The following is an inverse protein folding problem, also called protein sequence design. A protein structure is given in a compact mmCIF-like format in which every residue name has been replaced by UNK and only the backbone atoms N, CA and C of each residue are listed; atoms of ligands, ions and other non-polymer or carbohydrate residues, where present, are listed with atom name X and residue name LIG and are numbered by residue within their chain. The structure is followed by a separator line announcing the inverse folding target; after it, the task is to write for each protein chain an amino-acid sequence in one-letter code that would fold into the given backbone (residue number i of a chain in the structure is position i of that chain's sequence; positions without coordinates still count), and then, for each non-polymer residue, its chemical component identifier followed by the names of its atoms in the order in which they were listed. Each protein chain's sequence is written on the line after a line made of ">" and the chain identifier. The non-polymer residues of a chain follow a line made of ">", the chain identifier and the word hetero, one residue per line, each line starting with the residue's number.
data_IF_280830555433
#
_entry.id   IF_280830555433
#
_cell.length_a   1.000
_cell.length_b   1.000
_cell.length_c   1.000
_cell.angle_alpha   90.00
_cell.angle_beta   90.00
_cell.angle_gamma   90.00
#
_symmetry.space_group_name_H-M   'P 1'
#
loop_
_entity.id
_entity.type
_entity.pdbx_description
1 polymer ?
#
# COMPACT_ATOMS: atom_id res chain seq x y z
N UNK A 1 1.82 -11.82 -6.67
CA UNK A 1 1.50 -12.12 -5.65
C UNK A 1 2.31 -13.42 -5.00
N UNK A 2 2.98 -13.01 -3.85
CA UNK A 2 3.29 -13.54 -2.94
C UNK A 2 2.51 -14.79 -2.17
N UNK A 3 1.18 -15.19 -2.41
CA UNK A 3 0.32 -16.10 -1.62
C UNK A 3 0.54 -17.02 -2.48
N UNK A 4 1.39 -17.97 -2.08
CA UNK A 4 1.60 -19.27 -2.58
C UNK A 4 0.67 -20.12 -1.73
N UNK A 5 -1.26 -19.80 -2.05
CA UNK A 5 -2.26 -20.44 -1.42
C UNK A 5 -2.55 -21.33 -2.46
N UNK A 6 -2.22 -22.52 -2.25
CA UNK A 6 -2.61 -23.20 -3.44
C UNK A 6 -3.89 -24.23 -3.18
N UNK A 7 -4.78 -24.35 -2.97
CA UNK A 7 -6.19 -25.00 -3.51
C UNK A 7 -5.85 -25.97 -3.47
N UNK A 8 -5.53 -26.22 -2.08
CA UNK A 8 -5.78 -27.94 -1.64
C UNK A 8 -6.87 -28.12 -0.34
N UNK A 9 -7.90 -28.85 -0.55
CA UNK A 9 -8.85 -28.82 0.26
C UNK A 9 -8.48 -29.56 1.44
N UNK A 10 -7.70 -28.53 2.29
CA UNK A 10 -7.14 -28.70 4.23
C UNK A 10 -8.44 -30.29 4.51
N UNK A 11 -8.19 -31.28 4.59
CA UNK A 11 -8.96 -31.81 5.35
C UNK A 11 -8.04 -32.01 6.58
N UNK A 12 -8.52 -31.94 7.71
CA UNK A 12 -7.81 -31.77 8.91
C UNK A 12 -6.83 -33.19 9.26
N UNK A 13 -5.53 -33.37 8.70
CA UNK A 13 -5.17 -34.81 8.91
C UNK A 13 -4.52 -34.45 10.09
N UNK A 14 -4.93 -35.47 11.15
CA UNK A 14 -4.66 -35.77 12.45
C UNK A 14 -2.72 -35.58 12.70
N UNK A 15 -2.32 -34.28 13.55
CA UNK A 15 -1.67 -33.96 13.88
C UNK A 15 -0.46 -34.06 14.79
N UNK A 16 -0.11 -35.67 14.42
CA UNK A 16 0.77 -36.17 14.41
C UNK A 16 1.99 -35.39 13.40
N UNK A 17 2.70 -34.45 14.09
CA UNK A 17 4.08 -33.52 13.42
C UNK A 17 4.84 -34.07 12.55
N UNK A 18 5.20 -33.96 11.31
CA UNK A 18 6.45 -34.91 10.76
C UNK A 18 7.39 -34.06 11.03
N UNK A 19 8.36 -34.77 11.38
CA UNK A 19 9.83 -34.05 11.62
C UNK A 19 10.81 -34.27 10.27
N UNK A 20 11.38 -33.15 10.25
CA UNK A 20 12.24 -33.61 8.67
C UNK A 20 13.44 -33.10 9.46
N UNK A 21 14.80 -33.95 9.07
CA UNK A 21 15.98 -33.39 9.41
C UNK A 21 16.62 -32.44 8.57
N UNK A 22 16.25 -32.08 7.58
CA UNK A 22 16.99 -31.00 6.23
C UNK A 22 15.55 -30.49 5.65
N UNK A 23 15.43 -29.33 5.27
CA UNK A 23 15.04 -28.26 4.78
C UNK A 23 14.55 -28.80 3.69
N UNK A 24 15.87 -29.95 2.91
CA UNK A 24 15.63 -30.45 1.50
C UNK A 24 14.71 -31.55 2.01
N UNK A 25 14.53 -32.49 2.85
CA UNK A 25 13.90 -33.23 3.07
C UNK A 25 12.72 -33.46 2.84
N UNK A 26 12.11 -32.28 3.36
CA UNK A 26 10.79 -31.44 3.57
C UNK A 26 10.33 -30.98 1.98
N UNK A 27 11.31 -30.29 1.28
CA UNK A 27 10.94 -30.55 0.05
C UNK A 27 10.85 -31.20 -0.99
N UNK A 28 11.90 -32.55 -0.46
CA UNK A 28 11.26 -33.56 -1.60
C UNK A 28 9.82 -34.73 -0.78
N UNK A 29 9.42 -34.20 0.14
CA UNK A 29 8.21 -34.83 0.95
C UNK A 29 7.18 -33.85 0.05
N UNK A 30 7.43 -32.97 -0.15
CA UNK A 30 6.79 -31.91 -1.05
C UNK A 30 6.40 -32.06 -2.48
N UNK A 31 7.30 -32.82 -3.03
CA UNK A 31 7.77 -33.14 -4.68
C UNK A 31 6.70 -34.33 -4.74
N UNK A 32 6.77 -35.02 -3.93
CA UNK A 32 6.17 -36.39 -4.03
C UNK A 32 5.02 -36.46 -3.34
N UNK A 33 4.33 -34.78 -3.05
CA UNK A 33 2.50 -34.84 -3.17
C UNK A 33 2.46 -35.74 -1.36
N UNK A 34 3.31 -35.67 -0.33
CA UNK A 34 3.35 -36.51 1.00
C UNK A 34 2.95 -35.64 1.80
N UNK A 35 3.16 -34.25 1.26
CA UNK A 35 2.74 -33.00 2.48
C UNK A 35 1.85 -31.66 1.48
N UNK A 36 1.42 -31.07 2.29
CA UNK A 36 0.97 -29.85 1.39
C UNK A 36 1.29 -28.29 2.10
N UNK A 37 1.69 -27.15 0.91
CA UNK A 37 2.19 -25.75 1.31
C UNK A 37 1.86 -25.63 2.94
N UNK A 38 1.02 -25.53 3.30
CA UNK A 38 -0.06 -25.09 4.43
C UNK A 38 0.34 -25.79 5.76
N UNK A 39 0.47 -27.27 5.74
CA UNK A 39 1.20 -28.42 6.59
C UNK A 39 1.66 -28.27 7.28
N UNK A 40 1.80 -27.79 9.03
CA UNK A 40 2.55 -27.71 9.76
C UNK A 40 3.26 -28.86 9.63
N UNK A 41 5.03 -28.70 9.49
CA UNK A 41 5.76 -29.24 9.94
C UNK A 41 6.80 -28.90 10.89
N UNK A 42 7.78 -30.09 11.56
CA UNK A 42 8.68 -29.41 11.83
C UNK A 42 10.50 -30.14 11.48
N UNK A 43 10.91 -28.97 10.69
CA UNK A 43 12.04 -28.52 10.20
C UNK A 43 13.33 -28.88 11.22
N UNK A 44 14.36 -29.28 10.81
CA UNK A 44 15.68 -29.19 11.57
C UNK A 44 16.81 -28.05 11.02
N UNK A 45 16.97 -27.30 11.84
CA UNK A 45 17.61 -25.88 11.39
C UNK A 45 18.69 -25.80 12.18
N UNK A 46 19.87 -25.20 11.38
CA UNK A 46 21.21 -24.75 12.35
C UNK A 46 21.49 -23.16 11.68
N UNK A 47 21.42 -22.44 12.88
CA UNK A 47 21.36 -21.05 12.13
C UNK A 47 23.03 -20.85 12.98
N UNK A 48 23.58 -19.12 12.38
CA UNK A 48 24.57 -18.93 12.97
C UNK A 48 24.46 -17.42 13.71
N UNK A 49 24.68 -17.30 14.97
CA UNK A 49 24.11 -16.30 15.30
C UNK A 49 25.28 -15.12 15.01
N UNK A 50 25.15 -13.87 15.11
CA UNK A 50 26.13 -12.68 15.32
C UNK A 50 27.15 -12.90 15.88
N UNK A 51 27.04 -13.44 17.23
CA UNK A 51 28.14 -13.86 17.98
C UNK A 51 29.02 -15.37 17.26
N UNK A 52 28.99 -15.78 16.08
CA UNK A 52 29.35 -17.15 15.42
C UNK A 52 28.98 -18.45 16.56
N UNK A 53 27.90 -18.53 17.31
CA UNK A 53 27.60 -19.74 17.93
C UNK A 53 26.60 -20.09 17.13
N UNK A 54 26.69 -21.46 16.63
CA UNK A 54 25.35 -22.18 15.91
C UNK A 54 24.59 -22.40 16.87
N UNK A 55 23.32 -22.49 16.82
CA UNK A 55 21.99 -22.76 17.51
C UNK A 55 21.34 -23.51 16.42
N UNK A 56 20.98 -25.24 16.99
CA UNK A 56 20.29 -25.99 16.25
C UNK A 56 19.22 -26.74 16.38
N UNK A 57 18.47 -26.82 16.01
CA UNK A 57 16.85 -27.38 16.63
C UNK A 57 15.83 -27.46 15.62
N UNK A 58 14.56 -28.26 16.19
CA UNK A 58 13.44 -28.11 14.82
C UNK A 58 12.70 -26.52 15.54
N UNK A 59 12.02 -26.46 14.08
CA UNK A 59 11.26 -25.18 14.09
C UNK A 59 10.54 -25.94 13.54
N UNK A 60 8.66 -25.07 14.27
CA UNK A 60 7.49 -25.60 13.80
C UNK A 60 7.20 -24.31 12.56
N UNK A 61 7.32 -25.04 11.33
CA UNK A 61 7.21 -24.33 10.03
C UNK A 61 5.87 -24.64 8.97
N UNK A 62 5.70 -23.91 8.16
CA UNK A 62 5.05 -24.76 6.55
C UNK A 62 6.25 -24.74 5.25
N UNK A 63 6.01 -25.69 4.51
CA UNK A 63 6.56 -25.54 3.30
C UNK A 63 6.39 -24.11 2.41
N UNK A 64 5.87 -23.95 2.63
CA UNK A 64 5.49 -22.52 2.09
C UNK A 64 6.24 -21.12 2.39
N UNK A 65 6.82 -21.39 4.05
CA UNK A 65 7.01 -20.32 4.50
C UNK A 65 8.55 -21.03 4.06
N UNK A 66 9.40 -22.14 4.15
CA UNK A 66 10.13 -22.81 3.70
C UNK A 66 10.78 -22.04 1.92
N UNK A 67 9.91 -22.42 1.23
CA UNK A 67 9.94 -21.56 0.05
C UNK A 67 10.48 -20.31 -0.39
N UNK A 68 9.62 -19.46 0.58
CA UNK A 68 9.70 -18.26 0.49
C UNK A 68 10.91 -17.79 0.97
N UNK A 69 11.14 -17.71 2.59
CA UNK A 69 11.97 -17.46 3.09
C UNK A 69 13.90 -17.75 2.51
N UNK A 70 13.97 -19.18 1.39
CA UNK A 70 14.52 -19.48 0.84
C UNK A 70 15.01 -18.33 -0.24
N UNK A 71 14.30 -17.52 -0.47
CA UNK A 71 14.98 -16.30 -1.21
C UNK A 71 15.16 -15.01 -0.84
N UNK A 72 14.73 -14.90 0.90
CA UNK A 72 15.42 -13.71 1.81
C UNK A 72 16.49 -14.20 2.31
N UNK A 73 16.88 -12.89 2.52
CA UNK A 73 18.23 -12.39 2.99
C UNK A 73 17.63 -12.78 4.76
N UNK A 74 18.28 -13.84 5.74
CA UNK A 74 17.84 -13.87 7.32
C UNK A 74 18.81 -13.23 7.78
N UNK A 75 18.96 -12.08 7.31
CA UNK A 75 19.84 -10.83 8.54
C UNK A 75 19.28 -9.70 8.49
N UNK A 76 17.80 -9.28 8.50
CA UNK A 76 17.00 -7.85 7.93
C UNK A 76 16.71 -7.19 9.26
N UNK A 77 16.75 -8.29 10.01
CA UNK A 77 16.14 -7.23 11.75
C UNK A 77 14.98 -7.40 11.68
N UNK A 78 13.90 -8.08 11.01
CA UNK A 78 12.25 -8.17 11.62
C UNK A 78 12.22 -9.21 12.57
N UNK A 79 12.88 -9.86 13.17
CA UNK A 79 12.77 -10.68 14.13
C UNK A 79 14.08 -10.32 15.29
N UNK A 80 14.01 -9.93 16.15
CA UNK A 80 15.17 -9.70 17.36
C UNK A 80 15.72 -11.62 17.65
N UNK A 81 16.87 -11.17 17.20
CA UNK A 81 17.62 -12.83 17.45
C UNK A 81 19.12 -12.51 18.53
N UNK A 82 18.51 -11.41 19.22
CA UNK A 82 19.09 -11.45 20.57
C UNK A 82 18.56 -12.57 21.79
N UNK A 83 17.36 -12.65 21.33
CA UNK A 83 16.73 -13.66 22.17
C UNK A 83 16.29 -14.94 21.87
N UNK A 84 17.59 -15.71 22.66
CA UNK A 84 17.47 -17.57 22.71
C UNK A 84 15.96 -18.08 21.53
N UNK A 85 14.67 -18.11 21.98
CA UNK A 85 13.49 -18.52 21.32
C UNK A 85 13.48 -17.98 19.81
N UNK A 86 14.06 -16.85 19.70
CA UNK A 86 13.45 -16.47 18.51
C UNK A 86 14.86 -17.16 17.34
N UNK A 87 15.89 -17.39 17.72
CA UNK A 87 16.98 -17.80 17.14
C UNK A 87 16.98 -18.81 16.00
N UNK A 88 15.80 -19.77 16.12
CA UNK A 88 15.68 -20.56 15.07
C UNK A 88 14.55 -20.26 13.93
N UNK A 89 13.82 -18.95 14.44
CA UNK A 89 12.53 -18.57 13.83
C UNK A 89 12.73 -17.68 12.08
N UNK A 90 12.13 -17.58 10.92
CA UNK A 90 12.57 -17.36 9.71
C UNK A 90 12.28 -15.93 10.00
N UNK A 91 12.95 -14.74 9.33
CA UNK A 91 12.59 -13.56 9.01
C UNK A 91 11.39 -13.05 8.79
N UNK A 92 11.22 -14.11 7.69
CA UNK A 92 9.27 -13.70 6.99
C UNK A 92 8.45 -15.14 7.79
N UNK A 93 7.71 -14.44 9.06
CA UNK A 93 6.51 -15.78 9.26
C UNK A 93 5.19 -15.06 8.98
N UNK A 94 5.29 -13.65 8.71
CA UNK A 94 4.20 -12.84 8.86
C UNK A 94 3.33 -12.98 7.55
N UNK A 95 2.54 -12.35 6.77
CA UNK A 95 1.40 -12.48 6.23
C UNK A 95 1.93 -11.37 5.08
N UNK A 96 2.24 -11.63 4.17
CA UNK A 96 3.32 -11.26 2.83
C UNK A 96 2.01 -10.84 2.04
N UNK A 97 1.67 -9.43 2.09
CA UNK A 97 1.14 -8.84 0.59
C UNK A 97 2.16 -7.82 -0.17
N UNK A 98 1.40 -6.74 -0.68
CA UNK A 98 2.60 -5.65 -1.57
C UNK A 98 2.91 -4.97 -0.70
N UNK A 99 2.30 -4.38 0.24
CA UNK A 99 2.77 -3.33 1.69
C UNK A 99 4.29 -3.76 2.08
N UNK A 100 4.02 -5.62 2.31
CA UNK A 100 5.23 -6.06 2.96
C UNK A 100 6.39 -6.08 2.33
N UNK A 101 5.90 -6.73 0.94
CA UNK A 101 7.11 -6.54 -0.20
C UNK A 101 8.04 -5.93 -0.21
N UNK A 102 7.42 -4.37 -0.51
CA UNK A 102 7.89 -3.21 -0.02
C UNK A 102 9.05 -2.66 0.87
N UNK A 103 8.36 -3.14 1.78
CA UNK A 103 9.20 -3.10 3.40
C UNK A 103 10.29 -4.30 3.53
N UNK A 104 10.08 -5.02 3.13
CA UNK A 104 11.32 -5.67 2.71
C UNK A 104 12.57 -5.58 2.04
N UNK A 105 12.01 -5.00 0.64
CA UNK A 105 13.24 -4.84 -0.31
C UNK A 105 13.88 -3.67 0.47
N UNK A 106 13.14 -2.79 0.94
CA UNK A 106 13.53 -1.30 1.38
C UNK A 106 14.53 -2.00 2.55
N UNK A 107 14.16 -2.62 3.57
CA UNK A 107 15.71 -3.16 4.11
C UNK A 107 16.72 -4.00 3.87
N UNK A 108 15.86 -4.96 2.30
CA UNK A 108 17.24 -5.97 1.95
C UNK A 108 18.10 -4.77 1.19
N UNK A 109 17.41 -3.65 0.63
CA UNK A 109 18.43 -2.73 -0.17
C UNK A 109 19.36 -1.24 0.96
N UNK A 110 18.93 -1.23 2.22
CA UNK A 110 19.31 -0.88 3.25
C UNK A 110 20.48 -1.67 3.90
N UNK A 111 20.73 -3.05 3.12
CA UNK A 111 21.31 -3.55 4.62
C UNK A 111 22.93 -4.29 3.40
N UNK A 112 21.75 -4.62 2.55
CA UNK A 112 23.00 -5.30 1.41
C UNK A 112 23.37 -4.89 0.32
N UNK A 113 22.70 -3.49 0.04
CA UNK A 113 22.86 -2.92 -1.08
C UNK A 113 22.54 -3.00 -2.70
N UNK A 114 22.06 -2.77 -3.64
CA UNK A 114 21.19 -2.59 -5.04
C UNK A 114 21.56 -4.15 -5.98
N UNK A 115 22.95 -4.51 -5.80
CA UNK A 115 22.97 -6.03 -6.36
C UNK A 115 22.67 -7.20 -5.94
N UNK A 116 23.13 -7.08 -4.51
CA UNK A 116 21.70 -8.20 -4.19
C UNK A 116 20.34 -8.14 -3.98
N UNK A 117 19.84 -6.78 -4.10
CA UNK A 117 18.05 -6.49 -4.24
C UNK A 117 18.04 -7.09 -5.40
N UNK A 118 18.60 -6.70 -6.31
CA UNK A 118 18.24 -6.87 -7.77
C UNK A 118 18.30 -8.92 -7.84
N UNK A 119 18.76 -9.50 -7.29
CA UNK A 119 19.31 -10.88 -7.47
C UNK A 119 18.01 -11.45 -6.70
N UNK A 120 17.72 -11.09 -5.32
CA UNK A 120 16.13 -11.35 -4.40
C UNK A 120 15.05 -10.72 -5.36
N UNK A 121 14.95 -9.55 -5.70
CA UNK A 121 13.66 -9.30 -6.71
C UNK A 121 13.74 -10.53 -7.98
N UNK A 122 14.76 -10.48 -8.75
CA UNK A 122 14.19 -11.03 -9.43
C UNK A 122 13.73 -13.23 -9.18
N UNK A 123 14.51 -13.50 -7.73
CA UNK A 123 13.99 -14.86 -7.37
C UNK A 123 12.65 -14.61 -6.58
N UNK A 124 12.09 -13.25 -6.47
CA UNK A 124 10.79 -13.35 -5.75
C UNK A 124 10.32 -13.26 -6.87
N UNK A 125 10.73 -12.57 -7.85
CA UNK A 125 10.03 -12.70 -9.34
C UNK A 125 9.50 -14.20 -9.89
N UNK A 126 10.80 -14.77 -9.90
CA UNK A 126 10.78 -16.13 -10.68
C UNK A 126 9.59 -17.53 -9.67
N UNK A 127 9.67 -17.22 -8.64
CA UNK A 127 9.11 -17.60 -8.01
C UNK A 127 8.02 -17.34 -7.76
N UNK A 128 7.36 -16.26 -7.96
CA UNK A 128 5.90 -15.78 -8.22
C UNK A 128 5.69 -16.67 -9.32
N UNK A 129 6.24 -16.25 -10.22
CA UNK A 129 5.29 -16.93 -11.72
C UNK A 129 5.55 -18.61 -11.46
N UNK A 130 6.61 -19.32 -10.89
CA UNK A 130 5.95 -20.85 -10.62
C UNK A 130 5.25 -20.71 -10.27
N UNK A 131 4.99 -20.84 -9.09
CA UNK A 131 3.85 -20.95 -7.94
C UNK A 131 2.49 -20.36 -8.54
N UNK A 132 2.04 -19.31 -8.91
CA UNK A 132 0.99 -18.76 -10.16
C UNK A 132 0.38 -19.89 -10.79
N UNK A 133 1.43 -20.11 -11.37
CA UNK A 133 1.07 -21.17 -12.62
C UNK A 133 0.88 -22.55 -11.72
N UNK A 134 1.42 -23.24 -11.46
CA UNK A 134 1.19 -24.43 -10.42
C UNK A 134 -0.01 -24.59 -9.62
N UNK A 135 -0.31 -22.97 -9.08
CA UNK A 135 -1.49 -22.83 -8.58
C UNK A 135 -3.02 -23.17 -9.39
N UNK A 136 -2.18 -23.00 -10.51
CA UNK A 136 -3.50 -22.10 -12.04
C UNK A 136 -4.78 -21.23 -11.45
N UNK A 137 -4.22 -20.46 -11.14
CA UNK A 137 -4.84 -19.35 -10.14
C UNK A 137 -5.67 -18.39 -11.26
N UNK A 138 -7.32 -18.75 -11.47
CA UNK A 138 -8.09 -18.19 -12.02
C UNK A 138 -9.34 -17.80 -11.41
N UNK A 139 -10.30 -17.37 -12.17
CA UNK A 139 -11.70 -16.81 -11.38
C UNK A 139 -12.93 -17.50 -12.73
N UNK A 140 -13.84 -18.32 -11.54
CA UNK A 140 -14.80 -18.84 -11.86
C UNK A 140 -16.27 -18.01 -11.03
N UNK A 141 -17.05 -18.41 -11.40
CA UNK A 141 -18.45 -17.80 -11.56
C UNK A 141 -18.33 -18.85 -10.03
N UNK A 142 -18.20 -19.69 -10.11
CA UNK A 142 -18.44 -20.36 -8.57
C UNK A 142 -17.61 -19.62 -7.29
N UNK A 143 -16.63 -18.86 -7.51
CA UNK A 143 -15.81 -18.44 -6.61
C UNK A 143 -16.63 -17.14 -5.86
N UNK A 144 -17.44 -16.56 -6.65
CA UNK A 144 -18.16 -15.73 -6.46
C UNK A 144 -19.44 -15.69 -5.73
N UNK A 145 -18.86 -16.06 -4.19
CA UNK A 145 -20.09 -16.50 -3.20
C UNK A 145 -21.23 -15.06 -2.68
N UNK A 146 -22.03 -15.56 -2.80
CA UNK A 146 -23.22 -14.35 -2.54
C UNK A 146 -23.37 -14.31 -0.88
N UNK A 147 -23.43 -13.66 0.11
CA UNK A 147 -23.72 -13.79 1.58
C UNK A 147 -25.68 -14.03 1.56
N UNK A 148 -25.53 -14.83 2.60
CA UNK A 148 -26.50 -15.15 2.66
C UNK A 148 -27.38 -14.35 3.92
N UNK A 149 -26.67 -13.31 3.87
CA UNK A 149 -27.68 -11.90 4.36
C UNK A 149 -28.01 -11.27 3.74
N UNK A 150 -27.27 -10.95 2.42
CA UNK A 150 -27.79 -9.95 1.71
C UNK A 150 -29.41 -9.60 1.48
N UNK A 151 -30.55 -10.68 1.38
CA UNK A 151 -31.74 -10.36 1.24
C UNK A 151 -32.37 -9.68 2.62
N UNK A 152 -31.75 -10.03 3.32
CA UNK A 152 -32.07 -9.29 4.60
C UNK A 152 -32.08 -7.88 4.69
N UNK A 153 -30.53 -7.72 4.67
CA UNK A 153 -30.17 -6.45 4.82
C UNK A 153 -30.84 -5.35 3.91
N UNK A 154 -30.76 -5.78 2.56
CA UNK A 154 -31.74 -5.24 1.69
C UNK A 154 -33.19 -4.78 1.79
N UNK A 155 -33.76 -6.04 2.28
CA UNK A 155 -35.56 -5.60 2.70
C UNK A 155 -35.04 -4.76 4.02
N UNK A 156 -34.37 -4.49 5.16
CA UNK A 156 -34.34 -3.43 6.11
C UNK A 156 -34.07 -2.56 5.80
N UNK A 157 -33.17 -1.90 4.96
CA UNK A 157 -32.72 -1.06 4.07
C UNK A 157 -33.75 -0.18 3.26
N UNK A 158 -34.82 -1.50 2.33
CA UNK A 158 -36.01 -0.56 1.79
C UNK A 158 -37.24 -0.29 2.84
N UNK A 159 -37.05 -0.65 3.99
CA UNK A 159 -38.19 -0.76 5.22
C UNK A 159 -37.93 0.99 5.78
N UNK A 160 -36.57 1.05 5.82
CA UNK A 160 -36.53 2.52 6.04
C UNK A 160 -36.72 3.55 5.09
N UNK A 161 -36.01 3.21 3.92
CA UNK A 161 -36.12 4.41 3.09
C UNK A 161 -37.97 4.73 2.81
N UNK A 162 -38.55 3.60 2.82
CA UNK A 162 -39.92 3.55 2.85
C UNK A 162 -40.80 4.73 3.97
N UNK A 163 -40.16 4.56 5.06
CA UNK A 163 -40.20 5.08 6.37
C UNK A 163 -39.90 6.84 5.76
N UNK A 164 -38.80 7.10 5.87
CA UNK A 164 -38.58 8.55 5.16
C UNK A 164 -39.10 8.93 4.28
N UNK A 165 -39.63 8.02 3.18
CA UNK A 165 -40.72 8.55 1.95
C UNK A 165 -41.88 9.13 2.86
N UNK A 166 -42.78 8.07 3.71
CA UNK A 166 -43.82 8.76 4.22
C UNK A 166 -43.61 9.76 5.44
N UNK A 167 -42.66 9.94 5.47
CA UNK A 167 -42.06 11.59 6.39
C UNK A 167 -42.05 12.50 5.37
N UNK A 168 -41.67 12.72 4.77
CA UNK A 168 -41.45 13.11 3.32
C UNK A 168 -42.91 13.73 2.82
N UNK A 169 -43.62 12.87 2.44
CA UNK A 169 -45.44 12.57 1.82
C UNK A 169 -45.94 13.39 3.16
N UNK A 170 -46.02 13.48 4.64
CA UNK A 170 -46.32 14.18 6.06
C UNK A 170 -46.05 15.49 6.08
N UNK A 171 -44.96 15.72 5.03
CA UNK A 171 -44.09 17.43 4.80
C UNK A 171 -43.41 17.75 6.01
N UNK A 172 -42.96 16.74 7.09
CA UNK A 172 -41.83 16.60 8.20
C UNK A 172 -40.69 16.90 7.60
N UNK A 173 -39.96 16.62 6.77
CA UNK A 173 -38.92 16.92 6.14
C UNK A 173 -39.10 17.29 4.77
N UNK A 174 -38.06 17.90 3.95
CA UNK A 174 -37.68 18.59 2.70
C UNK A 174 -37.34 17.46 1.83
N UNK A 175 -37.49 17.72 0.69
CA UNK A 175 -36.92 16.72 -0.83
C UNK A 175 -35.61 16.48 -0.35
N UNK A 176 -34.63 17.67 -0.26
CA UNK A 176 -33.27 18.04 -0.04
C UNK A 176 -32.98 16.84 1.28
N UNK A 177 -33.56 16.84 2.12
CA UNK A 177 -32.79 16.27 3.14
C UNK A 177 -33.41 14.90 2.74
N UNK A 178 -34.83 14.30 2.38
CA UNK A 178 -35.64 12.82 2.50
C UNK A 178 -34.21 12.42 1.41
N UNK A 179 -33.73 13.09 0.20
CA UNK A 179 -32.81 12.14 -0.61
C UNK A 179 -31.41 12.36 0.12
N UNK A 180 -30.67 12.80 0.56
CA UNK A 180 -29.32 13.04 1.69
C UNK A 180 -29.39 11.28 2.22
N UNK A 181 -30.79 11.80 3.43
CA UNK A 181 -31.23 10.64 3.99
C UNK A 181 -31.42 8.97 3.45
N UNK A 182 -31.85 8.98 1.91
CA UNK A 182 -32.15 7.68 1.53
C UNK A 182 -30.89 7.43 0.29
N UNK A 183 -30.25 8.50 0.58
CA UNK A 183 -28.35 8.31 -0.24
C UNK A 183 -27.50 7.43 1.48
N UNK A 184 -27.67 7.76 2.35
CA UNK A 184 -26.95 7.79 3.23
C UNK A 184 -27.38 6.52 3.79
N UNK A 185 -28.57 6.24 3.58
CA UNK A 185 -29.18 4.66 4.57
C UNK A 185 -28.64 3.91 3.15
N UNK A 186 -28.91 3.83 1.67
CA UNK A 186 -27.97 3.16 0.82
C UNK A 186 -26.78 2.74 0.79
N UNK A 187 -26.06 3.70 1.25
CA UNK A 187 -24.45 4.06 1.62
C UNK A 187 -23.92 2.89 2.55
N UNK A 188 -24.44 3.19 3.59
CA UNK A 188 -24.12 2.70 4.70
C UNK A 188 -24.45 1.07 4.61
N UNK A 189 -25.93 0.67 3.83
CA UNK A 189 -26.36 -0.61 3.48
C UNK A 189 -25.08 -1.41 2.97
N UNK A 190 -24.79 -0.64 1.89
CA UNK A 190 -23.53 -0.78 0.79
C UNK A 190 -22.25 -1.45 1.43
N UNK A 191 -21.69 -0.30 2.61
CA UNK A 191 -20.96 -0.84 3.32
C UNK A 191 -20.77 -1.90 4.22
N UNK A 192 -21.84 -2.33 4.94
CA UNK A 192 -21.93 -3.29 5.79
C UNK A 192 -22.41 -4.59 4.72
N UNK A 193 -23.09 -4.66 3.82
CA UNK A 193 -22.67 -5.76 3.19
C UNK A 193 -21.35 -5.76 2.80
N UNK A 194 -20.57 -5.27 2.15
CA UNK A 194 -19.04 -5.37 1.58
C UNK A 194 -18.25 -6.06 3.04
N UNK A 195 -18.54 -5.49 4.00
CA UNK A 195 -17.63 -6.15 5.27
C UNK A 195 -18.06 -7.24 5.40
N UNK A 196 -19.73 -7.54 5.48
CA UNK A 196 -19.92 -9.04 5.63
C UNK A 196 -19.58 -9.94 4.46
N UNK A 197 -19.51 -9.58 3.40
CA UNK A 197 -18.71 -9.98 1.72
C UNK A 197 -17.93 -10.56 2.18
N UNK A 198 -16.79 -9.59 2.50
CA UNK A 198 -15.17 -9.76 3.26
C UNK A 198 -14.83 -11.01 4.00
N UNK A 199 -15.81 -10.35 4.91
CA UNK A 199 -15.41 -11.55 6.55
C UNK A 199 -16.26 -12.98 5.61
N UNK A 200 -16.96 -12.81 5.05
CA UNK A 200 -17.70 -14.00 4.69
C UNK A 200 -17.11 -15.42 3.28
N UNK A 201 -16.03 -14.75 2.94
CA UNK A 201 -15.28 -15.14 2.05
C UNK A 201 -14.43 -16.28 2.37
N UNK A 202 -14.16 -17.30 2.31
CA UNK A 202 -12.99 -18.54 2.23
C UNK A 202 -11.81 -17.23 1.88
N UNK A 203 -10.47 -17.65 2.86
CA UNK A 203 -9.01 -17.06 2.54
C UNK A 203 -8.59 -17.55 1.63
N UNK A 204 -8.96 -19.20 1.15
CA UNK A 204 -8.36 -19.77 -0.12
C UNK A 204 -9.65 -19.60 -1.19
N UNK A 205 -10.14 -18.33 -1.61
CA UNK A 205 -10.70 -18.41 -2.73
C UNK A 205 -9.99 -16.88 -3.24
N UNK A 206 -9.92 -18.03 -4.64
CA UNK A 206 -8.83 -17.42 -5.71
C UNK A 206 -9.28 -15.93 -5.77
N UNK A 207 -10.49 -14.93 -5.47
CA UNK A 207 -10.53 -13.64 -5.66
C UNK A 207 -9.85 -13.31 -4.44
N UNK A 208 -10.36 -13.84 -3.27
CA UNK A 208 -10.20 -12.88 -2.35
C UNK A 208 -8.64 -13.19 -2.32
N UNK A 209 -8.26 -14.10 -2.80
CA UNK A 209 -6.08 -14.35 -2.28
C UNK A 209 -6.06 -12.95 -3.43
N UNK A 210 -6.45 -13.07 -4.43
CA UNK A 210 -5.62 -12.22 -5.72
C UNK A 210 -6.07 -10.44 -4.95
N UNK A 211 -7.19 -9.79 -4.31
CA UNK A 211 -7.60 -8.68 -3.68
C UNK A 211 -6.82 -8.18 -2.64
N UNK A 212 -6.24 -9.43 -1.61
CA UNK A 212 -6.08 -9.41 -0.35
C UNK A 212 -4.45 -9.36 -0.92
N UNK A 213 -3.78 -9.71 -1.44
CA UNK A 213 -2.46 -9.74 -1.58
C UNK A 213 -2.29 -8.31 -2.49
N UNK A 214 -3.03 -7.72 -3.08
CA UNK A 214 -2.66 -6.20 -4.01
C UNK A 214 -2.27 -6.51 -4.67
N UNK A 215 -2.45 -7.98 -5.52
CA UNK A 215 -1.39 -8.22 -6.87
C UNK A 215 -2.88 -7.82 -8.23
N UNK A 216 -4.21 -7.53 -7.63
CA UNK A 216 -4.89 -7.55 -8.98
C UNK A 216 -6.58 -7.80 -8.08
N UNK A 217 -7.14 -6.69 -8.35
CA UNK A 217 -8.52 -6.57 -7.59
C UNK A 217 -8.76 -5.53 -6.51
N UNK A 218 -9.81 -5.01 -5.99
CA UNK A 218 -10.50 -4.03 -5.05
C UNK A 218 -11.33 -4.38 -4.35
N UNK A 219 -11.49 -4.32 -3.15
CA UNK A 219 -12.75 -4.92 -2.56
C UNK A 219 -14.19 -4.08 -3.34
N UNK A 220 -14.14 -2.62 -3.92
CA UNK A 220 -15.09 -2.63 -4.67
C UNK A 220 -15.46 -3.08 -6.03
N UNK A 221 -14.36 -3.73 -6.72
CA UNK A 221 -14.68 -4.95 -7.09
C UNK A 221 -15.43 -6.17 -7.03
N UNK A 222 -14.81 -6.61 -6.22
CA UNK A 222 -15.28 -7.93 -5.74
C UNK A 222 -16.90 -7.67 -5.07
N UNK A 223 -17.12 -6.63 -4.00
CA UNK A 223 -18.40 -5.73 -4.19
C UNK A 223 -19.30 -5.74 -5.41
N UNK A 224 -19.02 -5.50 -6.30
CA UNK A 224 -19.62 -5.17 -8.04
C UNK A 224 -20.20 -7.14 -8.12
N UNK A 225 -19.45 -7.95 -8.15
CA UNK A 225 -19.28 -9.49 -8.46
C UNK A 225 -19.89 -9.96 -8.04
N UNK A 226 -20.20 -10.23 -6.70
CA UNK A 226 -21.17 -10.62 -5.53
C UNK A 226 -21.81 -10.05 -3.99
N UNK A 227 -21.79 -8.76 -4.07
CA UNK A 227 -22.10 -7.88 -3.42
C UNK A 227 -23.63 -7.34 -4.05
N UNK A 228 -23.54 -6.15 -4.09
CA UNK A 228 -24.39 -5.50 -4.72
C UNK A 228 -23.51 -3.99 -5.38
N UNK A 229 -24.36 -4.07 -6.70
CA UNK A 229 -23.85 -2.97 -7.28
C UNK A 229 -23.77 -0.70 -6.93
N UNK A 230 -24.99 -1.40 -5.96
CA UNK A 230 -24.89 0.03 -5.11
C UNK A 230 -25.45 0.86 -6.46
N UNK A 231 -25.29 2.40 -5.85
CA UNK A 231 -26.08 3.64 -6.03
C UNK A 231 -24.93 4.03 -7.56
N UNK A 232 -25.66 4.73 -8.13
CA UNK A 232 -24.64 4.83 -9.93
C UNK A 232 -25.23 6.62 -9.52
N UNK A 233 -24.02 7.64 -10.01
CA UNK A 233 -24.10 8.81 -10.55
C UNK A 233 -24.26 8.97 -12.43
N UNK A 234 -25.72 9.95 -12.25
CA UNK A 234 -26.15 10.27 -13.51
C UNK A 234 -24.93 10.91 -14.31
N UNK A 235 -25.63 11.28 -15.83
CA UNK A 235 -24.81 11.76 -16.63
C UNK A 235 -23.76 13.29 -16.09
N UNK A 236 -24.70 14.07 -15.31
CA UNK A 236 -24.41 15.35 -14.52
C UNK A 236 -23.77 15.00 -13.36
N UNK A 237 -23.77 14.09 -12.91
CA UNK A 237 -22.59 13.43 -11.76
C UNK A 237 -23.76 13.59 -10.60
N UNK A 238 -24.79 14.08 -10.85
CA UNK A 238 -26.15 13.70 -9.12
C UNK A 238 -26.20 12.15 -9.21
N UNK A 239 -25.91 11.95 -8.09
CA UNK A 239 -26.36 10.13 -7.50
C UNK A 239 -27.77 10.09 -7.66
N UNK A 240 -28.20 8.95 -8.27
CA UNK A 240 -29.53 8.21 -8.42
C UNK A 240 -30.21 7.59 -7.21
N UNK A 241 -31.03 8.10 -6.97
CA UNK A 241 -32.12 7.83 -5.57
C UNK A 241 -32.03 5.99 -5.59
N UNK A 242 -32.26 5.36 -6.73
CA UNK A 242 -32.72 4.15 -6.75
C UNK A 242 -31.03 3.32 -6.92
N UNK A 243 -30.69 2.52 -6.12
CA UNK A 243 -29.52 1.23 -5.77
C UNK A 243 -29.51 0.53 -6.94
N UNK A 244 -28.40 0.21 -7.72
CA UNK A 244 -28.72 -1.11 -8.33
C UNK A 244 -28.57 -2.52 -7.09
N UNK A 245 -29.62 -2.98 -6.59
CA UNK A 245 -29.85 -4.40 -5.50
C UNK A 245 -29.04 -5.37 -6.12
N UNK A 246 -28.79 -5.84 -7.21
CA UNK A 246 -28.19 -7.04 -8.25
C UNK A 246 -26.66 -6.89 -8.09
N UNK A 247 -26.14 -7.96 -7.90
CA UNK A 247 -24.60 -8.59 -8.41
C UNK A 247 -24.28 -8.78 -9.84
N UNK A 248 -23.28 -8.37 -10.36
CA UNK A 248 -23.02 -9.09 -11.93
C UNK A 248 -22.98 -10.71 -11.74
N UNK A 249 -22.73 -12.19 -10.18
CA UNK A 249 -23.32 -13.38 -10.46
C UNK A 249 -25.00 -13.31 -10.76
N UNK A 250 -25.35 -12.75 -10.18
CA UNK A 250 -26.97 -13.13 -10.30
C UNK A 250 -27.82 -12.46 -11.35
N UNK A 251 -27.05 -11.60 -12.38
CA UNK A 251 -27.54 -10.83 -13.81
C UNK A 251 -28.52 -9.35 -12.68
N UNK A 252 -28.55 -8.30 -14.20
CA UNK A 252 -28.74 -7.13 -13.99
C UNK A 252 -30.28 -7.21 -14.46
N UNK A 253 -31.10 -6.26 -14.11
CA UNK A 253 -32.61 -6.37 -14.55
C UNK A 253 -32.31 -5.08 -15.78
N UNK A 254 -33.33 -5.24 -16.92
CA UNK A 254 -32.96 -4.43 -17.63
C UNK A 254 -33.12 -3.03 -17.24
N UNK A 255 -33.58 -2.24 -16.27
CA UNK A 255 -33.34 -1.15 -16.15
C UNK A 255 -32.35 -0.97 -15.14
N UNK A 256 -31.39 -1.71 -14.53
CA UNK A 256 -30.52 -1.34 -13.53
C UNK A 256 -29.10 -1.73 -14.95
N UNK A 257 -29.83 -2.62 -15.86
CA UNK A 257 -28.86 -2.56 -16.83
C UNK A 257 -28.18 -1.32 -17.69
N UNK A 258 -29.47 -0.76 -17.85
CA UNK A 258 -29.39 1.01 -18.67
C UNK A 258 -28.84 2.01 -17.20
N UNK A 259 -29.38 2.44 -16.12
CA UNK A 259 -28.79 2.76 -15.47
C UNK A 259 -27.20 2.42 -15.51
N UNK A 260 -26.93 1.41 -15.44
CA UNK A 260 -25.69 1.32 -14.96
C UNK A 260 -24.24 1.21 -16.77
N UNK A 261 -25.20 1.41 -17.89
CA UNK A 261 -24.81 2.10 -18.50
C UNK A 261 -24.65 3.23 -19.01
N UNK A 262 -25.38 4.28 -17.98
CA UNK A 262 -24.86 5.79 -18.27
C UNK A 262 -23.45 6.02 -17.16
N UNK A 263 -23.00 5.17 -16.08
CA UNK A 263 -21.94 5.47 -15.92
C UNK A 263 -20.83 4.81 -16.68
N UNK A 264 -21.00 3.76 -17.19
CA UNK A 264 -20.04 2.87 -18.23
C UNK A 264 -19.37 3.85 -19.22
N UNK A 265 -20.68 4.77 -19.77
CA UNK A 265 -20.47 5.52 -21.30
C UNK A 265 -19.80 6.65 -20.53
N UNK A 266 -20.09 7.65 -19.52
CA UNK A 266 -19.48 8.55 -19.12
C UNK A 266 -18.17 8.42 -18.64
N UNK A 267 -17.89 7.06 -17.89
CA UNK A 267 -16.15 6.95 -17.66
C UNK A 267 -15.74 6.63 -18.68
N UNK A 268 -16.01 6.06 -19.80
CA UNK A 268 -15.13 6.12 -21.30
C UNK A 268 -14.64 7.45 -21.96
N UNK A 269 -15.78 8.26 -22.32
CA UNK A 269 -15.81 9.57 -22.36
C UNK A 269 -14.69 10.45 -21.77
N UNK A 270 -15.06 9.95 -20.26
CA UNK A 270 -14.23 11.28 -20.00
C UNK A 270 -12.68 10.84 -19.77
N UNK A 271 -12.51 9.51 -19.87
CA UNK A 271 -11.37 9.05 -20.27
C UNK A 271 -10.81 9.02 -21.43
N UNK A 272 -11.05 9.35 -22.46
CA UNK A 272 -10.61 9.89 -23.49
C UNK A 272 -10.46 11.19 -23.53
N UNK A 273 -11.27 12.24 -23.04
CA UNK A 273 -10.81 13.76 -23.01
C UNK A 273 -10.32 13.80 -21.98
N UNK A 274 -9.78 13.17 -20.84
CA UNK A 274 -8.92 13.94 -20.01
C UNK A 274 -7.66 13.25 -20.30
N UNK A 275 -7.59 12.19 -21.51
CA UNK A 275 -6.32 12.19 -21.56
C UNK A 275 -5.47 12.60 -22.90
N UNK A 276 -6.09 13.38 -23.43
CA UNK A 276 -5.55 14.66 -24.19
C UNK A 276 -5.17 15.96 -23.01
N UNK A 277 -6.27 16.25 -22.17
CA UNK A 277 -6.18 17.64 -21.43
C UNK A 277 -4.87 16.90 -20.75
N UNK A 278 -4.88 16.13 -20.20
CA UNK A 278 -3.11 15.22 -19.29
C UNK A 278 -2.02 15.59 -20.19
N UNK A 279 -2.17 15.16 -21.55
CA UNK A 279 -0.95 15.07 -22.41
C UNK A 279 -1.14 16.62 -23.06
N UNK A 280 -1.52 17.33 -23.39
CA UNK A 280 -1.21 18.94 -23.56
C UNK A 280 -1.01 19.33 -22.15
N UNK A 281 -1.16 19.74 -20.74
CA UNK A 281 -0.50 19.93 -19.76
C UNK A 281 0.77 19.34 -20.03
N UNK A 282 1.24 18.31 -19.57
CA UNK A 282 2.21 17.45 -19.86
C UNK A 282 3.39 18.35 -20.66
N UNK A 283 2.85 18.38 -21.99
CA UNK A 283 3.46 19.07 -22.83
C UNK A 283 4.55 20.68 -22.11
N UNK A 284 3.43 21.14 -21.81
CA UNK A 284 3.56 22.48 -21.41
C UNK A 284 4.28 22.61 -20.60
N UNK A 285 4.19 21.86 -19.50
CA UNK A 285 5.10 21.55 -18.07
C UNK A 285 6.16 21.28 -18.65
N UNK A 286 6.50 20.50 -19.70
CA UNK A 286 7.81 20.32 -19.92
C UNK A 286 8.40 21.19 -21.06
N UNK A 287 7.81 21.78 -21.73
CA UNK A 287 8.17 23.05 -22.84
C UNK A 287 8.96 24.01 -21.74
N UNK A 288 8.20 24.10 -20.84
CA UNK A 288 8.25 25.72 -19.32
C UNK A 288 9.88 25.10 -18.79
N UNK A 289 9.58 23.76 -18.32
CA UNK A 289 11.07 23.00 -17.46
C UNK A 289 11.82 22.59 -17.94
N UNK A 290 11.82 22.17 -19.33
CA UNK A 290 13.32 21.14 -20.28
C UNK A 290 14.60 22.21 -19.84
N UNK A 291 14.93 23.78 -19.65
CA UNK A 291 16.05 23.92 -19.48
C UNK A 291 16.36 24.17 -18.05
N UNK A 292 15.68 23.50 -16.92
CA UNK A 292 15.93 23.47 -15.49
C UNK A 292 16.81 22.35 -15.55
N UNK A 293 18.07 23.01 -15.16
CA UNK A 293 19.17 22.28 -15.06
C UNK A 293 19.57 22.50 -13.38
N UNK A 294 20.60 21.55 -12.89
CA UNK A 294 21.41 21.92 -11.77
C UNK A 294 22.99 22.39 -11.94
N UNK A 295 22.97 23.86 -11.41
CA UNK A 295 24.22 24.52 -12.19
C UNK A 295 25.37 24.37 -11.29
N UNK A 296 24.97 24.35 -10.06
CA UNK A 296 26.25 24.77 -8.97
C UNK A 296 25.56 23.64 -7.68
N UNK A 297 26.67 23.27 -7.00
CA UNK A 297 26.37 22.54 -5.55
C UNK A 297 25.51 23.24 -4.69
N UNK A 298 25.72 24.79 -4.51
CA UNK A 298 25.21 25.30 -3.37
C UNK A 298 24.98 26.88 -3.77
N UNK A 299 24.19 27.54 -3.85
CA UNK A 299 23.71 28.65 -4.17
C UNK A 299 24.44 29.83 -3.32
N UNK A 300 24.95 29.39 -1.98
CA UNK A 300 25.49 30.14 -0.83
C UNK A 300 27.02 29.72 -0.57
N UNK A 301 26.97 29.19 -1.17
CA UNK A 301 28.72 29.17 -1.03
C UNK A 301 29.63 29.72 -1.51
N UNK A 302 30.37 30.61 -0.39
CA UNK A 302 31.14 31.26 -0.42
C UNK A 302 30.68 33.03 0.19
N UNK A 303 29.20 33.20 -0.40
CA UNK A 303 28.77 34.41 -0.37
C UNK A 303 28.24 34.90 0.96
N UNK A 304 28.61 34.76 2.04
CA UNK A 304 28.41 35.34 3.51
C UNK A 304 26.75 35.55 3.50
N UNK A 305 26.34 35.05 2.47
CA UNK A 305 24.69 35.04 2.95
C UNK A 305 23.52 34.03 3.61
N UNK A 306 22.94 34.41 4.36
CA UNK A 306 21.84 33.83 4.63
C UNK A 306 21.13 32.47 4.00
N UNK A 307 21.20 31.35 4.56
CA UNK A 307 20.69 29.89 3.80
C UNK A 307 19.03 30.28 3.58
N UNK A 308 18.81 30.16 2.05
CA UNK A 308 17.20 30.72 1.44
C UNK A 308 16.41 29.59 2.36
N UNK A 309 15.18 29.93 2.51
CA UNK A 309 14.77 28.51 2.91
C UNK A 309 13.30 28.87 3.22
N UNK A 310 12.28 28.27 3.20
CA UNK A 310 10.96 28.26 3.44
C UNK A 310 10.44 27.52 4.65
N UNK A 311 9.47 28.39 5.19
CA UNK A 311 8.94 26.90 6.76
C UNK A 311 7.81 26.30 5.80
N UNK A 312 7.79 25.08 6.41
CA UNK A 312 6.92 24.05 5.74
C UNK A 312 6.22 22.97 6.66
N UNK A 313 5.28 23.28 6.56
CA UNK A 313 3.99 22.41 7.49
C UNK A 313 3.19 21.18 7.11
N UNK A 314 2.70 20.02 7.95
CA UNK A 314 1.97 19.11 7.44
C UNK A 314 0.86 19.76 6.43
N UNK A 315 0.32 19.32 4.93
CA UNK A 315 -0.29 20.02 4.44
C UNK A 315 -2.09 19.53 4.68
N UNK A 316 -3.15 20.37 5.15
CA UNK A 316 -4.04 19.75 5.62
C UNK A 316 -4.92 20.45 4.80
N UNK A 317 -6.23 19.69 4.08
CA UNK A 317 -7.39 20.26 4.00
C UNK A 317 -8.69 19.95 4.50
N UNK A 318 -9.22 21.18 5.24
CA UNK A 318 -10.26 20.74 6.82
C UNK A 318 -9.82 20.31 7.75
N UNK A 319 -9.98 19.10 8.00
CA UNK A 319 -9.35 18.08 9.13
C UNK A 319 -8.73 16.82 8.63
N UNK A 320 -8.80 16.89 7.27
CA UNK A 320 -7.74 15.48 6.95
C UNK A 320 -6.60 16.16 6.46
N UNK A 321 -5.32 15.47 6.79
CA UNK A 321 -4.06 15.48 6.66
C UNK A 321 -3.71 14.89 5.18
N UNK A 322 -3.26 15.31 4.09
CA UNK A 322 -3.27 15.20 2.80
C UNK A 322 -1.57 14.51 2.18
N UNK A 323 -0.93 15.42 2.69
CA UNK A 323 0.43 15.31 3.29
C UNK A 323 0.97 15.48 4.46
N UNK A 324 1.97 14.46 5.08
CA UNK A 324 2.48 14.43 6.74
C UNK A 324 3.87 15.58 6.31
N UNK A 325 4.04 16.13 7.19
CA UNK A 325 5.22 17.07 7.80
C UNK A 325 6.80 16.07 7.40
N UNK A 326 6.72 14.87 8.00
CA UNK A 326 7.24 14.18 7.48
C UNK A 326 7.83 13.56 5.76
N UNK A 327 6.50 13.64 5.13
CA UNK A 327 6.81 12.97 3.40
C UNK A 327 7.47 14.56 2.72
N UNK A 328 6.99 15.59 3.08
CA UNK A 328 7.13 17.10 2.80
C UNK A 328 8.77 17.66 3.05
N UNK A 329 8.86 17.21 4.18
CA UNK A 329 10.83 17.35 4.30
C UNK A 329 11.52 16.44 4.02
N UNK A 330 11.70 14.89 3.78
CA UNK A 330 12.05 13.70 3.78
C UNK A 330 12.98 14.23 2.01
N UNK A 331 14.08 14.17 1.97
CA UNK A 331 14.91 14.53 0.36
C UNK A 331 15.06 16.03 0.52
N UNK A 332 14.59 16.80 1.16
CA UNK A 332 14.86 18.35 1.29
C UNK A 332 16.55 18.17 2.21
N UNK A 333 17.04 20.04 1.89
CA UNK A 333 18.12 20.30 2.95
C UNK A 333 17.65 21.10 4.06
N UNK A 334 17.83 20.74 5.53
CA UNK A 334 17.50 21.97 6.67
C UNK A 334 18.14 23.01 6.56
N UNK A 335 17.36 24.05 7.21
CA UNK A 335 18.17 25.45 6.91
C UNK A 335 18.70 25.67 8.06
N UNK A 336 18.41 24.71 9.46
CA UNK A 336 18.44 25.58 10.83
C UNK A 336 18.71 24.02 11.11
N UNK A 337 19.93 24.01 12.25
CA UNK A 337 20.01 22.65 12.87
C UNK A 337 18.71 21.90 13.81
N UNK A 338 18.30 20.82 13.62
CA UNK A 338 17.60 20.04 14.70
C UNK A 338 18.27 19.71 15.61
N UNK A 339 17.35 19.92 16.80
CA UNK A 339 18.03 18.82 17.80
C UNK A 339 17.18 18.06 18.61
N UNK A 340 17.66 17.08 19.26
CA UNK A 340 16.42 16.63 20.18
C UNK A 340 15.98 17.21 21.73
N UNK A 341 15.11 16.59 22.28
CA UNK A 341 15.14 16.82 23.72
C UNK A 341 16.25 16.99 24.37
N UNK A 342 17.79 16.19 24.58
CA UNK A 342 18.45 15.99 25.42
C UNK A 342 19.23 17.26 24.71
N UNK A 343 19.56 17.56 23.65
CA UNK A 343 20.07 19.00 22.52
C UNK A 343 20.82 18.24 21.69
N UNK A 344 20.91 16.86 21.55
CA UNK A 344 21.39 15.65 20.49
C UNK A 344 21.01 16.77 19.20
N UNK A 345 21.92 16.63 18.24
CA UNK A 345 21.70 17.20 16.85
C UNK A 345 21.21 16.03 15.86
N UNK A 346 19.90 15.95 15.72
CA UNK A 346 19.85 14.96 15.05
C UNK A 346 19.71 15.44 13.25
N UNK A 347 19.50 16.76 12.72
CA UNK A 347 20.48 17.19 11.24
C UNK A 347 21.23 18.59 11.66
N UNK A 348 22.14 18.52 11.18
CA UNK A 348 22.71 19.84 11.06
C UNK A 348 22.45 20.52 10.27
N UNK A 349 22.47 21.90 10.04
CA UNK A 349 22.28 22.84 9.04
C UNK A 349 22.59 23.30 7.82
N UNK A 350 22.10 23.19 6.93
CA UNK A 350 22.65 22.95 5.51
C UNK A 350 22.67 21.25 5.06
N UNK A 351 22.07 19.81 5.64
CA UNK A 351 22.64 18.56 5.36
C UNK A 351 20.85 18.41 4.97
N UNK A 352 20.95 17.15 4.32
CA UNK A 352 19.80 16.66 3.55
C UNK A 352 19.14 15.39 4.80
N UNK A 353 18.11 16.12 4.94
CA UNK A 353 16.81 15.04 5.55
C UNK A 353 16.52 13.80 5.24
N UNK A 354 17.26 12.76 5.32
CA UNK A 354 16.75 10.99 5.23
C UNK A 354 15.73 10.87 5.45
N UNK A 355 15.47 9.19 5.15
CA UNK A 355 13.69 9.16 5.26
C UNK A 355 14.05 8.63 7.30
N UNK A 356 15.32 7.87 7.44
CA UNK A 356 15.61 7.79 8.70
C UNK A 356 15.39 8.99 9.90
N UNK A 357 16.33 10.01 8.63
CA UNK A 357 16.03 11.39 9.83
C UNK A 357 14.54 11.87 9.86
N UNK A 358 13.79 11.77 9.38
CA UNK A 358 12.72 12.61 9.06
C UNK A 358 12.09 11.86 10.33
N UNK A 359 11.98 10.45 10.13
CA UNK A 359 11.18 9.59 11.16
C UNK A 359 11.37 10.03 12.55
N UNK A 360 12.84 10.26 12.73
CA UNK A 360 14.05 11.23 13.93
C UNK A 360 13.31 11.96 14.34
N UNK A 361 13.21 13.22 13.22
CA UNK A 361 12.63 14.53 13.46
C UNK A 361 11.11 14.26 14.38
N UNK A 362 10.50 13.56 13.41
CA UNK A 362 9.54 13.93 13.85
C UNK A 362 8.98 12.89 15.13
N UNK A 363 9.79 11.73 15.67
CA UNK A 363 9.26 11.33 16.99
C UNK A 363 10.15 11.73 18.23
N UNK A 364 11.31 12.52 17.80
CA UNK A 364 12.43 12.92 19.15
C UNK A 364 12.66 14.55 19.11
N UNK A 365 12.12 15.50 17.80
CA UNK A 365 12.55 16.19 17.53
C UNK A 365 12.22 17.51 18.30
N UNK A 366 12.80 18.65 18.48
CA UNK A 366 12.25 19.81 19.35
C UNK A 366 12.47 21.24 19.03
N UNK A 367 11.23 21.89 19.19
CA UNK A 367 11.81 23.51 18.68
C UNK A 367 12.71 24.17 19.29
N UNK A 368 12.43 25.60 19.42
CA UNK A 368 13.74 26.13 19.83
C UNK A 368 13.10 26.54 21.81
N UNK A 369 11.36 26.43 21.55
CA UNK A 369 10.76 26.16 22.57
C UNK A 369 10.23 25.20 23.47
N UNK A 370 11.36 24.18 23.22
CA UNK A 370 11.05 22.49 23.57
C UNK A 370 9.48 21.50 23.13
N UNK A 371 8.76 22.31 22.26
CA UNK A 371 7.67 21.90 22.02
C UNK A 371 8.38 20.35 20.55
N UNK A 372 7.52 19.79 20.83
CA UNK A 372 7.44 18.91 19.08
C UNK A 372 7.33 19.61 18.13
N UNK A 373 8.20 19.20 17.05
CA UNK A 373 8.31 20.04 15.69
C UNK A 373 6.97 19.55 14.91
N UNK A 374 6.67 21.09 14.61
CA UNK A 374 5.09 21.07 13.86
C UNK A 374 5.31 21.72 12.38
N UNK A 375 6.48 22.55 11.94
CA UNK A 375 6.96 23.02 11.38
C UNK A 375 8.76 22.62 10.78
N UNK A 376 9.15 23.21 9.93
CA UNK A 376 10.49 22.84 9.45
C UNK A 376 10.91 23.93 8.88
N UNK A 377 11.80 24.73 8.40
CA UNK A 377 12.42 25.83 7.69
C UNK A 377 13.33 24.93 6.85
N UNK A 378 13.13 24.34 5.23
CA UNK A 378 13.85 23.84 4.49
C UNK A 378 14.06 24.64 3.31
N UNK A 379 14.93 24.44 2.28
CA UNK A 379 15.37 24.81 1.05
C UNK A 379 14.33 24.24 -0.14
N UNK A 380 14.12 25.09 -0.59
CA UNK A 380 13.47 24.82 -1.65
C UNK A 380 13.92 25.40 -3.10
N UNK A 381 13.44 24.94 -4.05
CA UNK A 381 13.85 25.27 -5.61
C UNK A 381 12.93 27.22 -5.28
N UNK A 382 11.85 27.36 -4.83
CA UNK A 382 11.27 28.69 -5.12
C UNK A 382 12.08 29.22 -4.36
N UNK A 383 12.91 29.14 -3.75
CA UNK A 383 13.81 30.33 -2.73
C UNK A 383 15.38 30.35 -2.91
N UNK A 384 15.73 29.73 -4.29
CA UNK A 384 17.01 29.71 -4.78
C UNK A 384 17.41 30.55 -5.53
N UNK A 385 18.93 31.06 -4.87
CA UNK A 385 19.27 32.09 -5.38
C UNK A 385 20.47 31.90 -6.72
N UNK A 386 20.17 30.74 -7.50
CA UNK A 386 21.28 30.42 -8.86
C UNK A 386 20.71 31.58 -9.70
N UNK A 387 21.51 31.91 -10.30
CA UNK A 387 21.27 33.07 -11.42
C UNK A 387 20.75 32.22 -12.80
N UNK A 388 21.11 31.24 -12.59
CA UNK A 388 20.61 30.46 -13.77
C UNK A 388 19.97 28.99 -13.27
N UNK A 389 19.25 28.02 -13.71
CA UNK A 389 18.82 26.88 -13.30
C UNK A 389 18.64 26.76 -11.51
N UNK A 390 19.13 25.83 -11.09
CA UNK A 390 18.64 25.92 -9.44
C UNK A 390 20.38 25.54 -8.90
N UNK A 391 20.95 25.54 -7.67
CA UNK A 391 21.64 24.48 -7.11
C UNK A 391 20.95 23.42 -6.26
N UNK A 392 22.25 22.39 -6.26
CA UNK A 392 21.70 20.67 -5.70
C UNK A 392 20.99 20.77 -4.60
N UNK A 393 21.64 21.96 -3.77
CA UNK A 393 21.26 21.96 -2.31
C UNK A 393 19.88 22.32 -1.93
N UNK A 394 19.20 23.10 -2.74
CA UNK A 394 18.06 23.80 -2.90
C UNK A 394 17.22 22.88 -3.44
N UNK A 395 17.69 21.64 -4.53
CA UNK A 395 17.08 21.08 -5.05
C UNK A 395 16.26 19.93 -4.22
N UNK A 396 17.43 19.31 -3.61
CA UNK A 396 17.27 18.13 -2.78
C UNK A 396 17.67 16.78 -3.13
N UNK A 397 16.90 15.71 -2.76
CA UNK A 397 17.24 14.27 -3.61
C UNK A 397 16.12 14.11 -5.11
N UNK A 398 17.18 13.62 -5.65
CA UNK A 398 16.62 12.72 -7.11
C UNK A 398 15.40 12.18 -6.73
N UNK A 399 14.51 11.65 -7.38
CA UNK A 399 13.25 11.23 -6.70
C UNK A 399 13.27 9.91 -7.70
N UNK A 400 14.22 9.46 -8.01
CA UNK A 400 14.54 8.04 -8.63
C UNK A 400 15.31 7.36 -7.81
N UNK A 401 16.48 7.76 -7.18
CA UNK A 401 17.53 7.19 -7.11
C UNK A 401 17.59 7.28 -4.84
N UNK A 402 16.95 8.61 -4.70
CA UNK A 402 17.08 9.37 -3.06
C UNK A 402 18.74 9.45 -2.32
N UNK A 403 19.10 10.20 -3.43
CA UNK A 403 20.76 10.77 -3.29
C UNK A 403 20.49 11.63 -3.81
N UNK A 404 21.41 12.74 -2.76
CA UNK A 404 21.30 13.92 -3.67
C UNK A 404 22.00 13.66 -5.37
N UNK A 405 21.06 15.29 -5.96
CA UNK A 405 21.24 15.46 -7.18
C UNK A 405 22.44 15.67 -7.13
N UNK A 406 22.96 15.50 -8.66
CA UNK A 406 24.14 15.74 -8.86
C UNK A 406 24.85 17.09 -9.90
N UNK A 407 25.58 18.01 -9.93
CA UNK A 407 25.56 19.11 -10.75
C UNK A 407 25.45 18.72 -12.47
N UNK A 408 25.16 19.24 -13.32
CA UNK A 408 24.49 19.12 -14.36
C UNK A 408 23.39 18.08 -15.33
N UNK A 409 22.93 17.48 -13.85
CA UNK A 409 21.67 16.66 -13.98
C UNK A 409 19.89 17.73 -14.58
N UNK A 410 19.32 17.24 -15.73
CA UNK A 410 18.35 17.58 -15.98
C UNK A 410 17.39 17.29 -15.27
N UNK A 411 16.23 18.48 -14.94
CA UNK A 411 15.50 18.29 -13.25
C UNK A 411 13.91 18.56 -14.12
N UNK A 412 14.04 19.41 -15.14
CA UNK A 412 12.66 19.85 -15.65
C UNK A 412 12.22 18.44 -16.66
N UNK A 413 12.73 17.36 -16.80
CA UNK A 413 12.42 16.23 -17.59
C UNK A 413 11.73 14.98 -16.90
#
# INVERSE_FOLDING_TARGET
>A
GSEMCIRDSCRPIDLLGRYYGSVNLAMLAYENKEITLHQNIFVHRTVKLADGTKVSGFTETTVGLLIFNENIPQDLGFIDRSKAENALKFEVEFHVGKKQIKQILEKVINTHGATTTAEVLDNVKAMGYKYSTQAAMTVSISDMTVPPQKPQMIADAQDTVDKITRQYKRGLITDEERYKEVIETWKDTDDALTKALLTGLDKYNNIFMMADSGARGSDKQIKQLAGMRGLMADTTGRTIELPIKSCFREGLDVLEYFMSAHGARKGLSDTALRTADSGYLTRRLVDVSQHMIVRESDCCAGTGREIPGMVVKAFMEGREEIESLQERITGRFSCNTICDKDGNVIVKANHMITPKRAAKVMAEGVDENGNPITQVKIRTVLTCRSHMGVCAKCYGSNLATGQAVQVGEAIGI
#
